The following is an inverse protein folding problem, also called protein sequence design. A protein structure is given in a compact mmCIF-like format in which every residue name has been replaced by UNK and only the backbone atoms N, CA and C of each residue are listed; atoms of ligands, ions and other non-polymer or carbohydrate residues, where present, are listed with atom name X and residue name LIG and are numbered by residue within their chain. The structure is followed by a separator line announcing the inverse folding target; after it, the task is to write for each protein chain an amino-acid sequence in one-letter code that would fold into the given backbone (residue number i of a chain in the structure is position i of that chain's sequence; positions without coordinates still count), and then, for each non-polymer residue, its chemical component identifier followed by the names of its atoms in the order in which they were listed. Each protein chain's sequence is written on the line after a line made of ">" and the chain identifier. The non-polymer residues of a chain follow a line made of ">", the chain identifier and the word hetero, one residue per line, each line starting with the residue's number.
data_IF_417337268885
#
_entry.id   IF_417337268885
#
_cell.length_a   1.000
_cell.length_b   1.000
_cell.length_c   1.000
_cell.angle_alpha   90.00
_cell.angle_beta   90.00
_cell.angle_gamma   90.00
#
_symmetry.space_group_name_H-M   'P 1'
#
loop_
_entity.id
_entity.type
_entity.pdbx_description
1 polymer ?
#
# COMPACT_ATOMS: atom_id res chain seq x y z
N UNK A 1 -13.34 21.11 7.18
CA UNK A 1 -13.70 20.15 7.25
C UNK A 1 -13.98 19.98 5.68
N UNK A 2 -12.95 19.14 5.32
CA UNK A 2 -13.26 18.95 3.55
C UNK A 2 -14.24 18.35 3.58
N UNK A 3 -15.76 17.96 3.10
CA UNK A 3 -17.07 17.79 3.22
C UNK A 3 -16.68 17.04 2.07
N UNK A 4 -16.09 15.54 2.54
CA UNK A 4 -16.85 14.33 1.67
C UNK A 4 -17.38 13.98 0.67
N UNK A 5 -17.56 14.19 -0.82
CA UNK A 5 -18.66 14.13 -1.74
C UNK A 5 -18.74 12.97 -1.74
N UNK A 6 -18.51 11.83 -0.90
CA UNK A 6 -18.75 10.20 -0.86
C UNK A 6 -19.24 10.03 0.28
N UNK A 7 -19.88 10.83 1.26
CA UNK A 7 -20.33 10.45 2.69
C UNK A 7 -21.54 9.63 2.56
N UNK A 8 -22.59 10.62 1.83
CA UNK A 8 -24.03 10.37 1.65
C UNK A 8 -24.69 8.90 0.44
N UNK A 9 -23.58 8.95 -0.04
CA UNK A 9 -23.90 7.64 -1.65
C UNK A 9 -24.40 6.10 -1.01
N UNK A 10 -24.91 5.87 -2.29
CA UNK A 10 -25.20 3.93 -2.23
C UNK A 10 -23.67 3.57 -2.60
N UNK A 11 -23.49 2.26 -2.68
CA UNK A 11 -22.63 1.77 -3.11
C UNK A 11 -22.40 1.89 -4.44
N UNK A 12 -24.00 1.60 -5.31
CA UNK A 12 -23.41 1.70 -7.13
C UNK A 12 -23.17 3.31 -7.06
N UNK A 13 -23.87 4.36 -6.34
CA UNK A 13 -24.07 6.17 -6.80
C UNK A 13 -22.57 6.52 -6.31
N UNK A 14 -21.31 5.79 -6.03
CA UNK A 14 -19.87 6.01 -5.36
C UNK A 14 -19.25 5.56 -6.28
N UNK A 15 -19.47 4.51 -7.37
CA UNK A 15 -18.99 4.30 -8.29
C UNK A 15 -19.49 4.99 -9.30
N UNK A 16 -20.59 5.18 -9.79
CA UNK A 16 -20.96 6.24 -10.88
C UNK A 16 -20.31 7.58 -10.86
N UNK A 17 -20.51 8.16 -9.44
CA UNK A 17 -19.65 9.66 -8.98
C UNK A 17 -18.31 9.37 -9.03
N UNK A 18 -17.85 8.60 -8.90
CA UNK A 18 -16.43 8.30 -8.76
C UNK A 18 -15.73 7.86 -10.60
N UNK A 19 -16.33 7.56 -11.37
CA UNK A 19 -16.03 7.50 -12.85
C UNK A 19 -16.51 8.69 -13.41
N UNK A 20 -17.35 9.72 -13.22
CA UNK A 20 -17.45 10.45 -13.69
C UNK A 20 -16.61 11.62 -13.14
N UNK A 21 -16.43 11.83 -12.05
CA UNK A 21 -15.19 12.88 -11.36
C UNK A 21 -13.69 12.44 -12.30
N UNK A 22 -13.72 11.15 -12.19
CA UNK A 22 -12.24 10.49 -13.21
C UNK A 22 -12.55 11.06 -14.22
N UNK A 23 -13.50 10.85 -15.67
CA UNK A 23 -13.57 11.45 -16.57
C UNK A 23 -13.81 12.88 -16.25
N UNK A 24 -14.28 13.52 -15.86
CA UNK A 24 -13.94 15.08 -15.98
C UNK A 24 -12.85 15.71 -15.31
N UNK A 25 -12.10 14.55 -14.39
CA UNK A 25 -10.46 15.18 -14.39
C UNK A 25 -9.62 14.80 -15.30
N UNK A 26 -10.48 13.48 -16.67
CA UNK A 26 -9.15 13.61 -17.45
C UNK A 26 -9.84 14.52 -18.18
N UNK A 27 -10.95 14.93 -18.78
CA UNK A 27 -11.17 15.64 -19.64
C UNK A 27 -10.75 17.35 -19.47
N UNK A 28 -10.16 17.70 -18.35
CA UNK A 28 -9.23 18.90 -17.36
C UNK A 28 -9.94 20.01 -17.09
N UNK A 29 -11.47 19.36 -16.52
CA UNK A 29 -12.44 20.17 -16.32
C UNK A 29 -12.05 20.43 -14.62
N UNK A 30 -11.50 19.51 -14.27
CA UNK A 30 -11.31 19.85 -12.71
C UNK A 30 -9.85 19.79 -12.42
N UNK A 31 -9.51 20.90 -11.55
CA UNK A 31 -7.82 21.04 -11.13
C UNK A 31 -7.74 19.80 -10.37
N UNK A 32 -6.41 19.71 -10.41
CA UNK A 32 -5.41 18.77 -9.37
C UNK A 32 -5.50 17.96 -7.95
N UNK A 33 -6.28 19.77 -7.48
CA UNK A 33 -5.99 19.72 -6.14
C UNK A 33 -6.93 19.52 -4.95
N UNK A 34 -8.23 18.75 -5.87
CA UNK A 34 -9.46 18.46 -4.51
C UNK A 34 -9.37 17.02 -5.30
N UNK A 35 -8.22 16.09 -4.56
CA UNK A 35 -8.67 15.14 -4.45
C UNK A 35 -9.29 14.38 -3.19
N UNK A 36 -10.58 13.68 -3.66
CA UNK A 36 -11.29 13.31 -2.35
C UNK A 36 -10.40 11.77 -1.69
N UNK A 37 -10.13 11.72 -0.39
CA UNK A 37 -9.22 10.23 0.42
C UNK A 37 -9.65 9.06 -0.37
N UNK A 38 -10.81 8.64 -0.64
CA UNK A 38 -11.36 7.66 -1.02
C UNK A 38 -10.84 7.37 -2.66
N UNK A 39 -11.26 8.36 -3.33
CA UNK A 39 -10.21 8.45 -4.89
C UNK A 39 -8.53 8.11 -4.61
N UNK A 40 -7.75 8.64 -3.89
CA UNK A 40 -6.56 8.58 -3.64
C UNK A 40 -6.70 6.81 -2.87
N UNK A 41 -7.42 6.26 -1.85
CA UNK A 41 -7.41 5.21 -1.23
C UNK A 41 -7.12 4.07 -2.78
N UNK A 42 -8.65 4.21 -3.78
CA UNK A 42 -8.47 2.93 -4.80
C UNK A 42 -7.13 3.21 -5.67
N UNK A 43 -6.78 4.21 -6.12
CA UNK A 43 -5.55 4.35 -6.75
C UNK A 43 -4.60 4.04 -6.63
N UNK A 44 -4.15 4.04 -5.21
CA UNK A 44 -3.04 3.12 -4.30
C UNK A 44 -3.04 1.96 -4.30
N UNK A 45 -4.15 1.55 -3.76
CA UNK A 45 -4.86 0.07 -3.98
C UNK A 45 -4.63 -0.61 -5.46
N UNK A 46 -4.76 -0.49 -6.16
CA UNK A 46 -5.12 -0.45 -7.60
C UNK A 46 -3.61 -0.77 -8.30
N UNK A 47 -2.64 0.41 -7.90
CA UNK A 47 -1.13 0.30 -8.15
C UNK A 47 -0.39 -0.54 -7.08
N UNK A 48 -1.12 -0.98 -6.23
CA UNK A 48 -0.45 -2.10 -4.98
C UNK A 48 -1.38 -2.91 -5.58
N UNK A 49 -2.22 -3.39 -6.16
CA UNK A 49 -2.48 -4.71 -6.39
C UNK A 49 -1.69 -5.15 -8.07
N UNK A 50 -1.54 -4.19 -9.36
CA UNK A 50 -1.06 -4.31 -9.74
C UNK A 50 0.41 -4.91 -9.67
N UNK A 51 1.06 -4.02 -8.69
CA UNK A 51 2.39 -4.49 -8.56
C UNK A 51 2.67 -5.64 -7.79
N UNK A 52 1.64 -6.01 -7.17
CA UNK A 52 1.56 -7.52 -6.28
C UNK A 52 0.95 -8.68 -6.99
N UNK A 53 0.49 -8.25 -8.24
CA UNK A 53 0.16 -9.52 -9.10
C UNK A 53 1.43 -9.87 -10.06
N UNK A 54 2.26 -8.98 -10.21
CA UNK A 54 3.70 -8.78 -11.32
C UNK A 54 4.40 -9.56 -10.07
N UNK A 55 4.93 -9.29 -8.94
CA UNK A 55 5.54 -9.74 -7.83
C UNK A 55 4.99 -11.08 -7.54
N UNK A 56 3.69 -11.01 -7.00
CA UNK A 56 3.32 -12.71 -6.86
C UNK A 56 3.68 -13.94 -7.70
N UNK A 57 3.25 -13.33 -8.84
CA UNK A 57 3.06 -14.36 -9.79
C UNK A 57 4.99 -14.79 -9.95
N UNK A 58 5.95 -13.81 -10.34
CA UNK A 58 7.22 -14.39 -10.30
C UNK A 58 7.47 -14.98 -8.54
N UNK A 59 6.94 -14.88 -7.48
CA UNK A 59 7.53 -15.49 -6.35
C UNK A 59 6.83 -17.23 -6.17
N UNK A 60 5.81 -17.32 -6.81
CA UNK A 60 4.79 -18.44 -7.28
C UNK A 60 6.58 -19.10 -7.81
N UNK A 61 6.60 -19.08 -9.28
CA UNK A 61 7.36 -19.55 -10.33
C UNK A 61 8.79 -19.50 -9.44
N UNK A 62 9.35 -19.04 -8.67
CA UNK A 62 10.61 -19.49 -7.64
C UNK A 62 9.97 -20.02 -6.85
N UNK A 63 9.08 -20.53 -6.44
CA UNK A 63 8.95 -21.09 -5.09
C UNK A 63 9.09 -20.40 -4.09
N UNK A 64 9.23 -19.87 -3.75
CA UNK A 64 9.35 -18.57 -2.86
C UNK A 64 7.82 -17.51 -2.19
N UNK A 65 6.88 -18.58 -2.30
CA UNK A 65 5.54 -18.14 -1.77
C UNK A 65 5.67 -17.46 -0.44
N UNK A 66 6.52 -18.59 0.21
CA UNK A 66 6.59 -18.40 1.76
C UNK A 66 7.44 -17.02 2.58
N UNK A 67 8.19 -16.13 1.29
CA UNK A 67 8.58 -15.00 1.63
C UNK A 67 7.71 -13.60 1.83
N UNK A 68 6.46 -13.88 1.00
CA UNK A 68 5.39 -12.93 0.47
C UNK A 68 4.86 -12.76 2.37
N UNK A 69 4.67 -13.82 2.85
CA UNK A 69 3.76 -14.37 3.92
C UNK A 69 4.65 -13.89 5.48
N UNK A 70 5.89 -14.34 5.13
CA UNK A 70 6.88 -13.76 6.07
C UNK A 70 7.25 -12.19 6.16
N UNK A 71 7.08 -11.32 4.94
CA UNK A 71 6.97 -9.85 5.15
C UNK A 71 5.82 -9.35 5.40
N UNK A 72 4.69 -9.81 5.64
CA UNK A 72 3.52 -9.44 6.04
C UNK A 72 3.23 -9.59 7.14
N UNK A 73 3.90 -10.35 7.89
CA UNK A 73 4.41 -10.14 9.68
C UNK A 73 5.52 -9.54 9.79
N UNK A 74 6.60 -9.28 9.50
CA UNK A 74 7.99 -8.38 9.99
C UNK A 74 7.86 -7.38 9.69
N UNK A 75 6.86 -6.44 8.80
CA UNK A 75 6.75 -4.93 8.13
C UNK A 75 5.85 -4.37 9.27
N UNK A 76 5.10 -5.29 9.83
CA UNK A 76 4.18 -4.33 10.65
C UNK A 76 4.76 -4.65 12.43
N UNK A 77 5.89 -5.30 12.84
CA UNK A 77 7.14 -5.30 13.60
C UNK A 77 7.53 -4.28 13.56
N UNK A 78 8.43 -4.32 12.39
CA UNK A 78 9.29 -3.21 12.14
C UNK A 78 8.66 -1.80 12.40
N UNK A 79 7.81 -1.61 12.27
CA UNK A 79 6.72 -0.08 12.62
C UNK A 79 6.35 0.13 14.18
N UNK A 80 6.45 -1.00 14.78
CA UNK A 80 5.85 -1.41 16.09
C UNK A 80 7.36 -1.08 16.90
N UNK A 81 8.44 -1.29 16.36
CA UNK A 81 9.54 -1.19 17.25
C UNK A 81 10.02 0.29 16.72
N UNK A 82 10.03 0.71 16.10
CA UNK A 82 10.48 2.19 15.67
C UNK A 82 9.41 3.34 16.44
N UNK A 83 8.05 2.50 16.33
CA UNK A 83 6.70 3.53 17.59
C UNK A 83 7.80 3.61 18.57
N UNK A 84 7.75 2.63 19.37
CA UNK A 84 8.21 2.28 20.90
C UNK A 84 9.65 3.33 21.16
N UNK A 85 10.61 3.18 19.97
CA UNK A 85 12.25 3.86 20.23
C UNK A 85 11.35 5.29 20.27
N UNK A 86 10.75 5.79 19.17
CA UNK A 86 10.86 7.36 18.83
C UNK A 86 9.52 7.91 19.63
N UNK A 87 8.71 7.14 20.01
CA UNK A 87 7.65 7.51 20.55
C UNK A 87 6.65 8.72 20.06
N UNK A 88 6.66 9.05 18.46
CA UNK A 88 6.34 9.89 17.58
C UNK A 88 5.66 9.30 16.49
N UNK A 89 4.47 9.92 16.07
CA UNK A 89 4.34 8.68 14.77
C UNK A 89 4.78 9.91 13.57
N UNK A 90 5.95 9.90 13.12
CA UNK A 90 6.60 10.74 12.04
C UNK A 90 6.78 9.70 10.44
N UNK A 91 5.61 9.70 9.59
CA UNK A 91 5.38 8.74 8.72
C UNK A 91 7.15 8.28 8.32
N UNK A 92 7.99 9.41 8.11
CA UNK A 92 9.36 9.18 7.23
C UNK A 92 9.91 8.21 8.17
N UNK A 93 10.39 8.02 10.00
CA UNK A 93 10.77 7.36 10.43
C UNK A 93 9.78 5.74 10.30
N UNK A 94 8.82 6.11 10.77
CA UNK A 94 7.99 4.28 9.99
C UNK A 94 8.26 3.64 9.05
N UNK A 95 8.49 4.37 7.98
CA UNK A 95 8.06 3.94 6.19
C UNK A 95 10.25 3.13 6.43
N UNK A 96 11.08 4.22 7.08
CA UNK A 96 12.92 3.43 6.85
C UNK A 96 12.23 2.32 7.69
N UNK A 97 11.78 2.63 9.00
CA UNK A 97 12.31 1.02 10.14
C UNK A 97 11.39 0.33 9.47
N UNK A 98 10.01 0.11 8.82
CA UNK A 98 9.99 -1.13 7.92
C UNK A 98 10.55 -1.68 6.99
N UNK A 99 11.42 -0.31 6.68
CA UNK A 99 12.06 -1.14 5.16
C UNK A 99 12.83 -1.84 5.56
N UNK A 100 13.93 -1.10 6.65
CA UNK A 100 14.77 -1.98 7.37
C UNK A 100 14.51 -3.45 7.85
N UNK A 101 13.45 -3.56 8.71
CA UNK A 101 12.85 -4.94 9.06
C UNK A 101 12.55 -5.72 7.32
N UNK A 102 12.10 -5.49 6.93
CA UNK A 102 11.94 -5.99 5.33
C UNK A 102 13.07 -6.70 4.57
N UNK A 103 14.29 -5.42 4.43
CA UNK A 103 15.65 -6.37 4.21
C UNK A 103 15.87 -7.21 5.23
N UNK A 104 15.86 -6.56 6.19
CA UNK A 104 17.00 -7.83 7.19
C UNK A 104 16.08 -9.34 7.10
N UNK A 105 14.66 -9.40 6.76
CA UNK A 105 14.03 -10.68 6.33
C UNK A 105 14.40 -11.35 5.36
N UNK A 106 14.36 -10.75 4.19
CA UNK A 106 14.74 -11.15 3.22
C UNK A 106 15.92 -11.89 3.23
N UNK A 107 17.20 -10.95 3.75
CA UNK A 107 18.28 -11.60 4.10
C UNK A 107 18.64 -12.74 4.88
N UNK A 108 17.87 -12.98 6.27
CA UNK A 108 17.40 -14.08 6.47
C UNK A 108 16.66 -15.28 6.20
N UNK A 109 16.11 -15.11 5.31
CA UNK A 109 15.55 -16.22 4.45
C UNK A 109 16.51 -16.61 3.28
N UNK A 110 16.86 -15.83 2.78
CA UNK A 110 17.64 -16.23 1.73
C UNK A 110 19.23 -16.97 2.32
N UNK A 111 19.80 -16.20 3.52
CA UNK A 111 20.67 -16.98 4.30
C UNK A 111 19.87 -18.42 4.61
N UNK A 112 19.27 -18.69 5.14
CA UNK A 112 18.20 -20.22 5.62
C UNK A 112 18.42 -21.11 4.08
N UNK A 113 18.05 -20.32 2.95
CA UNK A 113 17.78 -21.35 1.82
C UNK A 113 19.06 -21.51 1.10
N UNK A 114 20.08 -20.62 1.53
CA UNK A 114 21.33 -20.97 0.55
C UNK A 114 21.77 -22.13 1.63
N UNK A 115 21.46 -22.47 3.00
CA UNK A 115 22.65 -23.57 3.62
C UNK A 115 20.92 -25.04 3.40
N UNK A 116 20.06 -24.85 3.27
CA UNK A 116 19.16 -26.12 2.31
C UNK A 116 18.98 -26.88 1.26
#
# INVERSE_FOLDING_TARGET
>A
MFLNPYSDLSFLSFFELFFLRLFQRCLGQIPWSEWAADEIQILVLLCVAATGALVGTFLVLRRMTMLANALSHTLLLGIVIAYLLLTTLTIPWLMVASLVTGIVTTFLISALHRIT
#
